data_IF_229476022953
#
_entry.id   IF_229476022953
#
_cell.length_a   1.000
_cell.length_b   1.000
_cell.length_c   1.000
_cell.angle_alpha   90.00
_cell.angle_beta   90.00
_cell.angle_gamma   90.00
#
_symmetry.space_group_name_H-M   'P 1'
#
loop_
_entity.id
_entity.type
_entity.pdbx_description
1 polymer ?
#
# COMPACT_ATOMS: atom_id res chain seq x y z
N UNK A 1 8.84 0.84 22.59
CA UNK A 1 8.30 0.05 22.03
C UNK A 1 6.89 0.85 21.40
N UNK A 2 7.07 1.04 20.29
CA UNK A 2 5.80 1.55 19.58
C UNK A 2 4.99 0.39 18.79
N UNK A 3 4.09 0.11 19.17
CA UNK A 3 2.68 -0.80 18.62
C UNK A 3 2.62 0.35 17.29
N UNK A 4 3.13 0.34 16.69
CA UNK A 4 2.44 0.31 15.06
C UNK A 4 1.17 0.00 15.02
N UNK A 5 0.10 0.37 14.93
CA UNK A 5 -1.21 -0.58 14.55
C UNK A 5 -2.09 0.19 13.50
N UNK A 6 -2.06 -0.75 12.71
CA UNK A 6 -2.66 -0.41 11.07
C UNK A 6 -3.93 0.13 11.39
N UNK A 7 -4.93 1.29 11.17
CA UNK A 7 -6.04 1.41 11.38
C UNK A 7 -7.40 0.92 10.70
N UNK A 8 -6.63 -0.08 9.58
CA UNK A 8 -7.80 -0.90 8.88
C UNK A 8 -7.59 -2.43 9.22
N UNK A 9 -6.47 -2.59 10.14
CA UNK A 9 -5.85 -3.57 10.55
C UNK A 9 -5.21 -4.74 9.44
N UNK A 10 -4.74 -3.70 8.41
CA UNK A 10 -4.33 -4.26 7.41
C UNK A 10 -2.63 -4.63 7.04
N UNK A 11 -1.92 -4.77 6.54
CA UNK A 11 -0.24 -5.15 6.42
C UNK A 11 0.58 -3.60 6.31
N UNK A 12 1.34 -3.23 7.41
CA UNK A 12 1.96 -2.52 7.39
C UNK A 12 3.45 -2.16 6.67
N UNK A 13 3.43 -1.57 5.58
CA UNK A 13 5.06 -1.16 5.01
C UNK A 13 5.51 0.05 4.82
N UNK A 14 6.67 0.11 5.98
CA UNK A 14 7.09 1.19 6.19
C UNK A 14 7.52 1.69 5.06
N UNK A 15 8.32 2.90 5.20
CA UNK A 15 9.13 3.77 3.92
C UNK A 15 9.91 4.98 4.09
N UNK A 16 11.82 4.90 3.97
CA UNK A 16 12.12 5.36 4.29
C UNK A 16 12.52 5.47 5.68
N UNK A 17 12.84 4.82 6.32
CA UNK A 17 13.06 4.64 8.03
C UNK A 17 11.97 5.26 8.60
N UNK A 18 10.68 4.70 8.43
CA UNK A 18 9.32 5.21 9.36
C UNK A 18 8.83 6.29 8.66
N UNK A 19 9.45 7.01 7.71
CA UNK A 19 8.92 8.34 7.64
C UNK A 19 7.32 8.50 7.04
N UNK A 20 6.75 7.39 6.63
CA UNK A 20 5.95 6.92 6.00
C UNK A 20 5.37 5.68 6.15
N UNK A 21 3.79 5.60 5.98
CA UNK A 21 3.45 3.85 5.50
C UNK A 21 2.89 3.62 4.69
N UNK A 22 2.44 2.66 4.11
CA UNK A 22 1.77 1.91 3.33
C UNK A 22 0.88 0.46 4.51
N UNK A 23 -0.39 1.18 4.75
CA UNK A 23 -1.20 0.01 5.07
C UNK A 23 -1.96 -0.54 3.74
N UNK A 24 -1.84 -1.99 4.11
CA UNK A 24 -2.47 -2.95 2.67
C UNK A 24 -3.39 -3.92 3.05
N UNK A 25 -4.33 -3.57 2.75
CA UNK A 25 -5.91 -4.10 2.89
C UNK A 25 -6.10 -5.25 1.63
N UNK A 26 -6.44 -6.44 1.87
CA UNK A 26 -6.65 -7.17 0.94
C UNK A 26 -8.45 -7.95 1.47
N UNK A 27 -8.84 -7.16 0.61
CA UNK A 27 -9.98 -8.15 0.37
C UNK A 27 -10.51 -9.48 -0.26
N UNK A 28 -10.39 -10.26 -0.02
CA UNK A 28 -10.54 -11.63 -0.77
C UNK A 28 -11.94 -11.99 -1.18
N UNK A 29 -12.55 -11.35 -0.69
CA UNK A 29 -14.24 -11.98 -0.97
C UNK A 29 -14.03 -10.99 -2.38
N UNK A 30 -13.72 -9.77 -2.85
CA UNK A 30 -13.97 -9.24 -4.45
C UNK A 30 -12.50 -9.22 -4.58
N UNK A 31 -11.28 -9.49 -4.44
CA UNK A 31 -9.98 -9.38 -4.92
C UNK A 31 -9.35 -8.38 -5.05
N UNK A 32 -9.97 -7.35 -4.31
CA UNK A 32 -9.72 -5.91 -4.19
C UNK A 32 -8.60 -6.12 -2.98
N UNK A 33 -7.35 -5.05 -3.37
CA UNK A 33 -5.95 -4.89 -2.23
C UNK A 33 -5.97 -3.45 -2.54
N UNK A 34 -6.40 -2.54 -1.35
CA UNK A 34 -6.36 -1.29 -0.99
C UNK A 34 -5.07 -0.37 -0.23
N UNK A 35 -4.23 0.14 -0.75
CA UNK A 35 -3.16 0.72 0.26
C UNK A 35 -3.56 2.23 0.55
N UNK A 36 -3.28 2.21 1.84
CA UNK A 36 -3.58 3.63 2.49
C UNK A 36 -2.29 4.12 2.64
N UNK A 37 -1.74 5.50 2.45
CA UNK A 37 -0.43 5.93 2.40
C UNK A 37 -0.90 6.84 3.85
N UNK A 38 0.05 6.89 4.89
CA UNK A 38 -0.11 6.93 6.43
C UNK A 38 1.10 7.63 6.64
N UNK A 39 1.01 8.25 7.60
CA UNK A 39 2.08 9.16 8.12
C UNK A 39 3.22 8.19 9.00
N UNK A 40 4.33 8.21 9.58
CA UNK A 40 4.94 7.68 10.48
C UNK A 40 4.86 6.25 11.88
N UNK A 41 3.43 7.34 12.22
CA UNK A 41 2.94 6.47 13.32
C UNK A 41 1.39 5.96 12.83
N UNK A 42 1.60 5.55 11.63
CA UNK A 42 0.26 5.14 11.03
C UNK A 42 -1.06 5.61 11.89
N UNK A 43 -0.96 6.94 12.03
CA UNK A 43 -2.24 7.86 12.64
C UNK A 43 -2.67 8.57 11.64
N UNK A 44 -2.11 9.44 10.40
CA UNK A 44 -2.75 10.52 9.83
C UNK A 44 -2.27 10.25 8.29
N UNK A 45 -3.75 10.26 7.50
CA UNK A 45 -3.36 10.03 6.04
C UNK A 45 -2.92 11.13 5.24
N UNK A 46 -1.55 10.36 4.43
CA UNK A 46 -1.10 11.39 3.68
C UNK A 46 -0.98 10.81 2.42
N UNK A 47 -1.58 12.39 1.78
CA UNK A 47 -1.96 12.55 0.33
C UNK A 47 -0.73 12.61 -0.35
N UNK A 48 -0.76 11.45 -1.93
CA UNK A 48 0.20 11.45 -2.85
C UNK A 48 -0.38 12.28 -3.83
N UNK A 49 0.33 13.11 -4.60
CA UNK A 49 0.35 13.11 -5.82
C UNK A 49 -0.02 12.62 -7.20
N UNK A 50 1.01 11.24 -6.75
CA UNK A 50 0.66 10.10 -7.71
C UNK A 50 -0.82 9.48 -8.64
N UNK A 51 -1.00 9.69 -9.47
CA UNK A 51 -2.30 9.05 -10.32
C UNK A 51 -2.12 7.50 -10.01
N UNK A 52 -1.00 7.11 -9.92
CA UNK A 52 -1.35 5.20 -9.32
C UNK A 52 0.46 4.85 -9.28
N UNK A 53 0.64 4.07 -8.10
CA UNK A 53 1.68 3.36 -8.52
C UNK A 53 1.70 1.94 -8.96
N UNK A 54 3.34 1.37 -8.87
CA UNK A 54 3.03 -0.18 -9.35
C UNK A 54 3.76 -0.77 -8.34
N UNK A 55 3.13 -2.36 -8.08
CA UNK A 55 3.79 -3.02 -7.07
C UNK A 55 4.19 -4.69 -8.41
N UNK A 56 5.19 -5.53 -8.12
CA UNK A 56 5.32 -6.54 -8.29
C UNK A 56 5.37 -7.57 -7.12
N UNK A 57 4.47 -8.76 -7.23
CA UNK A 57 3.80 -9.02 -6.04
C UNK A 57 4.73 -10.74 -6.68
N UNK A 58 5.40 -11.34 -5.85
CA UNK A 58 6.23 -13.11 -6.33
C UNK A 58 4.68 -14.04 -5.33
N UNK A 59 3.95 -14.82 -6.12
CA UNK A 59 2.76 -15.60 -5.82
C UNK A 59 3.19 -17.02 -6.51
N UNK A 60 3.45 -18.03 -5.12
CA UNK A 60 3.70 -19.03 -5.40
C UNK A 60 4.63 -19.66 -6.92
N UNK A 61 5.87 -18.43 -6.47
CA UNK A 61 6.76 -18.41 -7.63
C UNK A 61 6.67 -17.79 -8.74
N UNK A 62 5.86 -17.28 -9.16
CA UNK A 62 4.96 -16.63 -10.59
C UNK A 62 4.80 -15.01 -9.97
N UNK A 63 5.73 -13.73 -10.79
CA UNK A 63 5.99 -12.77 -10.58
C UNK A 63 4.82 -12.35 -11.52
N UNK A 64 3.49 -11.23 -10.58
CA UNK A 64 2.57 -10.80 -11.32
C UNK A 64 2.63 -9.12 -10.83
N UNK A 65 2.53 -8.30 -12.36
CA UNK A 65 2.29 -6.99 -11.68
C UNK A 65 1.18 -6.27 -11.94
N UNK A 66 0.72 -5.48 -10.27
CA UNK A 66 -0.54 -4.85 -10.04
C UNK A 66 0.09 -3.28 -10.50
N UNK A 67 -1.09 -2.60 -10.61
CA UNK A 67 -1.51 -1.11 -10.76
C UNK A 67 -2.30 -0.73 -9.90
N UNK A 68 -1.81 0.27 -8.67
CA UNK A 68 -2.99 0.95 -8.02
C UNK A 68 -3.34 2.21 -8.38
N UNK A 69 -4.34 2.31 -8.32
CA UNK A 69 -5.29 3.65 -9.05
C UNK A 69 -5.37 4.57 -7.41
N UNK A 70 -5.01 5.85 -8.09
CA UNK A 70 -5.35 6.56 -7.09
C UNK A 70 -7.23 6.89 -6.88
N UNK A 71 -7.42 6.82 -5.61
CA UNK A 71 -9.15 7.00 -5.35
C UNK A 71 -9.49 8.23 -4.95
N UNK A 72 -10.55 8.48 -5.61
CA UNK A 72 -11.13 10.03 -5.16
C UNK A 72 -11.87 10.07 -4.15
N UNK A 73 -12.09 11.23 -3.29
CA UNK A 73 -13.00 10.77 -1.77
C UNK A 73 -12.73 12.12 -2.17
N UNK A 74 -14.58 12.67 -2.13
CA UNK A 74 -15.47 13.58 -2.34
C UNK A 74 -15.67 14.04 -0.58
N UNK A 75 -15.78 13.53 0.16
CA UNK A 75 -16.25 13.47 1.44
C UNK A 75 -14.93 14.21 2.20
N UNK A 76 -13.75 13.45 1.74
CA UNK A 76 -12.66 14.25 2.24
C UNK A 76 -11.87 15.78 1.38
N UNK A 77 -12.14 15.72 0.46
CA UNK A 77 -12.04 16.92 -0.73
C UNK A 77 -10.65 15.90 -1.84
N UNK A 78 -10.73 14.62 -1.43
CA UNK A 78 -9.29 14.17 -2.55
C UNK A 78 -9.57 13.66 -3.89
N UNK A 79 -8.50 13.85 -4.68
CA UNK A 79 -8.53 13.64 -6.23
C UNK A 79 -7.56 12.61 -6.49
N UNK A 80 -7.81 12.34 -8.03
CA UNK A 80 -6.93 11.45 -8.66
C UNK A 80 -5.18 12.29 -8.46
N UNK A 81 -4.60 12.00 -7.53
CA UNK A 81 -3.24 13.21 -7.70
C UNK A 81 -3.44 13.95 -6.86
N UNK A 82 -4.27 13.66 -5.76
CA UNK A 82 -4.04 14.07 -4.67
C UNK A 82 -4.97 13.46 -3.34
N UNK A 83 -4.64 12.28 -3.79
CA UNK A 83 -5.49 11.25 -2.64
C UNK A 83 -4.24 9.88 -2.11
N UNK A 84 -4.85 9.65 -0.74
CA UNK A 84 -4.02 9.04 0.39
C UNK A 84 -4.37 7.01 -0.06
N UNK A 85 -5.28 6.95 -0.92
CA UNK A 85 -6.06 5.40 -1.08
C UNK A 85 -5.65 5.23 -2.63
N UNK A 86 -5.30 4.14 -2.69
CA UNK A 86 -5.13 3.18 -4.01
C UNK A 86 -5.52 2.13 -3.75
N UNK A 87 -6.19 2.14 -5.55
CA UNK A 87 -7.00 0.45 -5.20
C UNK A 87 -6.30 -0.73 -6.38
N UNK A 88 -6.60 -1.22 -6.60
CA UNK A 88 -6.31 -2.77 -7.28
C UNK A 88 -7.98 -3.47 -7.12
N UNK A 89 -7.81 -4.23 -8.70
CA UNK A 89 -8.81 -5.94 -7.85
C UNK A 89 -8.36 -6.69 -8.80
N UNK A 90 -7.94 -7.55 -8.60
CA UNK A 90 -7.58 -8.76 -9.82
C UNK A 90 -8.32 -10.66 -9.06
N UNK A 91 -8.23 -11.16 -10.07
CA UNK A 91 -9.19 -12.50 -9.57
C UNK A 91 -8.80 -13.29 -8.67
N UNK A 92 -7.34 -13.57 -9.15
CA UNK A 92 -6.20 -14.39 -8.36
C UNK A 92 -5.68 -13.64 -7.05
N UNK A 93 -6.13 -12.57 -6.79
CA UNK A 93 -6.28 -12.16 -5.42
C UNK A 93 -6.89 -12.59 -4.05
N UNK A 94 -8.45 -13.11 -5.06
CA UNK A 94 -9.17 -13.84 -4.06
C UNK A 94 -8.40 -14.87 -3.30
N UNK A 95 -7.92 -15.48 -3.83
CA UNK A 95 -7.25 -17.40 -3.44
C UNK A 95 -5.79 -16.65 -2.71
N UNK A 96 -5.11 -15.22 -2.99
CA UNK A 96 -3.79 -15.76 -2.57
C UNK A 96 -3.97 -14.91 -0.98
N UNK A 97 -3.17 -16.04 -0.38
CA UNK A 97 -3.11 -15.54 1.01
C UNK A 97 -2.00 -15.14 1.85
N UNK A 98 -0.53 -15.16 0.75
CA UNK A 98 0.87 -14.87 1.16
C UNK A 98 1.26 -14.27 0.00
N UNK A 99 2.02 -13.40 -0.10
CA UNK A 99 3.25 -12.79 -1.32
C UNK A 99 4.48 -12.28 -0.67
N UNK A 100 5.50 -11.99 -1.31
CA UNK A 100 6.62 -11.12 -1.29
C UNK A 100 6.03 -10.35 -2.24
N UNK A 101 6.43 -9.07 -1.81
CA UNK A 101 5.82 -7.22 -2.51
C UNK A 101 7.08 -6.64 -2.59
N UNK A 102 7.07 -6.27 -3.66
CA UNK A 102 8.02 -4.77 -3.99
C UNK A 102 7.10 -3.59 -4.67
N UNK A 103 7.57 -2.15 -4.05
CA UNK A 103 7.11 -1.39 -4.16
C UNK A 103 7.53 -0.97 -6.00
N UNK A 104 7.84 -0.48 -6.41
CA UNK A 104 8.69 -0.10 -7.64
C UNK A 104 8.87 1.16 -7.55
N UNK A 105 7.59 2.49 -7.16
CA UNK A 105 8.21 3.48 -7.30
C UNK A 105 6.61 4.14 -6.77
N UNK A 106 6.67 4.34 -5.47
CA UNK A 106 5.89 5.80 -5.07
C UNK A 106 6.26 7.30 -4.39
N UNK A 107 5.63 8.22 -5.29
CA UNK A 107 6.07 9.06 -4.82
C UNK A 107 4.92 9.85 -3.32
N UNK A 108 5.52 10.60 -2.75
CA UNK A 108 5.13 10.93 -1.49
C UNK A 108 5.35 12.14 -1.05
N UNK A 109 4.85 13.24 -0.89
CA UNK A 109 5.40 15.18 -0.23
C UNK A 109 6.45 15.46 -1.29
N UNK A 110 6.72 14.54 -2.33
CA UNK A 110 7.92 14.95 -3.36
C UNK A 110 8.84 14.39 -2.85
N UNK A 111 8.79 13.28 -2.31
CA UNK A 111 10.02 12.31 -2.19
C UNK A 111 9.31 10.77 -3.16
N UNK A 112 10.37 10.14 -3.94
CA UNK A 112 10.23 8.74 -4.29
C UNK A 112 11.06 8.06 -3.76
N UNK A 113 10.07 6.88 -2.99
CA UNK A 113 10.51 5.95 -2.47
C UNK A 113 10.57 4.62 -3.71
N UNK A 114 11.58 4.00 -3.96
CA UNK A 114 11.50 3.09 -5.07
C UNK A 114 12.10 1.47 -4.57
N UNK A 115 11.89 0.01 -4.66
CA UNK A 115 12.01 -0.68 -4.66
C UNK A 115 11.62 -1.05 -3.24
N UNK A 116 10.91 -1.08 -2.54
CA UNK A 116 10.42 -1.27 -0.96
C UNK A 116 9.86 -2.72 -1.04
N UNK A 117 10.96 -3.68 -0.26
CA UNK A 117 10.52 -5.08 -0.42
C UNK A 117 9.26 -5.05 0.74
N UNK A 118 8.85 -6.13 0.91
CA UNK A 118 7.91 -6.40 1.97
C UNK A 118 7.24 -8.04 1.90
N UNK A 119 6.61 -8.36 3.00
CA UNK A 119 6.15 -9.88 3.01
C UNK A 119 4.92 -9.79 3.49
N UNK A 120 3.74 -9.93 2.88
CA UNK A 120 2.36 -9.90 2.93
C UNK A 120 1.96 -11.22 3.70
N UNK A 121 1.42 -11.45 4.94
CA UNK A 121 0.62 -9.92 5.62
C UNK A 121 1.36 -9.33 6.84
N UNK A 122 2.17 -9.99 6.46
CA UNK A 122 3.49 -9.48 8.05
C UNK A 122 4.63 -8.41 8.00
N UNK A 123 4.37 -7.52 6.60
CA UNK A 123 5.17 -6.20 6.05
C UNK A 123 6.80 -5.98 6.11
N UNK A 124 7.09 -4.84 6.17
CA UNK A 124 8.65 -4.69 6.09
C UNK A 124 8.60 -3.78 8.08
N UNK A 125 7.94 -3.71 8.71
CA UNK A 125 8.10 -2.74 9.54
C UNK A 125 8.85 -3.56 10.81
N UNK A 126 9.83 -3.76 11.07
CA UNK A 126 10.53 -4.55 12.52
C UNK A 126 10.93 -3.56 13.67
N UNK A 127 9.38 -3.71 14.14
CA UNK A 127 9.40 -3.31 15.66
C UNK A 127 9.92 -4.62 16.29
#
# INVERSE_FOLDING_TARGET
>A
KHEHHPPHGGTPVALGEDVYHIELVLEAATGKLSAYVLDGEMENFIRSAAPSFEMTLLVNGEMKALTLRAVANPATGETVGDSSLFETQADWLKTTKTFDGVIKSLAIRGTTFTDVDFDFPEGNDKD
#
